data_IF_623452959426
#
_entry.id   IF_623452959426
#
_cell.length_a   1.000
_cell.length_b   1.000
_cell.length_c   1.000
_cell.angle_alpha   90.00
_cell.angle_beta   90.00
_cell.angle_gamma   90.00
#
_symmetry.space_group_name_H-M   'P 1'
#
loop_
_entity.id
_entity.type
_entity.pdbx_description
1 polymer ?
#
# COMPACT_ATOMS: atom_id res chain seq x y z
N UNK A 1 -21.04 20.33 3.61
CA UNK A 1 -20.01 19.50 2.87
C UNK A 1 -19.58 18.05 2.99
N UNK A 2 -19.47 16.95 1.77
CA UNK A 2 -19.08 15.69 2.32
C UNK A 2 -17.62 15.40 1.86
N UNK A 3 -16.86 15.72 2.46
CA UNK A 3 -15.42 15.66 2.12
C UNK A 3 -14.97 14.07 1.71
N UNK A 4 -15.43 13.88 0.27
CA UNK A 4 -14.77 12.40 0.27
C UNK A 4 -13.36 11.95 0.58
N UNK A 5 -13.52 10.27 0.60
CA UNK A 5 -12.35 9.91 1.52
C UNK A 5 -11.05 10.18 0.07
N UNK A 6 -10.04 10.49 1.04
CA UNK A 6 -8.48 9.83 -0.34
C UNK A 6 -8.94 8.01 -0.46
N UNK A 7 -9.20 7.69 -2.03
CA UNK A 7 -8.39 6.92 -2.38
C UNK A 7 -7.21 6.41 -2.85
N UNK A 8 -6.79 5.01 -3.00
CA UNK A 8 -5.51 4.52 -3.64
C UNK A 8 -5.97 3.36 -4.68
N UNK A 9 -5.20 3.81 -5.54
CA UNK A 9 -5.55 2.65 -6.63
C UNK A 9 -3.76 2.51 -6.91
N UNK A 10 -3.90 1.13 -7.91
CA UNK A 10 -2.66 0.69 -8.32
C UNK A 10 -2.34 0.36 -9.75
N UNK A 11 -1.38 0.46 -10.40
CA UNK A 11 -1.62 -0.46 -11.85
C UNK A 11 0.11 -1.25 -11.56
N UNK A 12 0.33 -1.86 -13.35
CA UNK A 12 1.60 -2.46 -12.88
C UNK A 12 3.14 -1.63 -12.13
N UNK A 13 3.26 -0.25 -12.34
CA UNK A 13 4.56 0.59 -12.07
C UNK A 13 4.01 1.53 -10.76
N UNK A 14 3.15 2.12 -10.33
CA UNK A 14 2.98 2.95 -9.93
C UNK A 14 1.61 2.80 -8.92
N UNK A 15 1.86 2.93 -7.23
CA UNK A 15 0.27 3.67 -6.71
C UNK A 15 0.14 5.25 -6.71
N UNK A 16 -0.73 5.20 -6.57
CA UNK A 16 -1.52 6.22 -6.79
C UNK A 16 -2.58 6.78 -5.92
N UNK A 17 -2.85 8.13 -5.53
CA UNK A 17 -3.50 8.70 -4.36
C UNK A 17 -4.04 9.72 -4.89
N UNK A 18 -5.37 9.73 -5.03
CA UNK A 18 -6.46 10.75 -4.87
C UNK A 18 -7.31 11.50 -4.09
N UNK A 19 -7.50 12.84 -3.92
CA UNK A 19 -7.37 13.70 -2.76
C UNK A 19 -8.45 14.56 -3.68
N UNK A 20 -9.79 14.38 -3.12
CA UNK A 20 -10.60 15.33 -3.76
C UNK A 20 -10.52 16.86 -3.99
N UNK A 21 -10.45 16.98 -4.74
CA UNK A 21 -9.83 18.87 -5.05
C UNK A 21 -8.47 19.30 -4.60
N UNK A 22 -7.37 17.99 -4.68
CA UNK A 22 -6.70 18.03 -4.73
C UNK A 22 -5.90 16.93 -5.80
N UNK A 23 -4.41 17.33 -6.12
CA UNK A 23 -3.16 16.61 -7.35
C UNK A 23 -3.71 15.02 -6.89
N UNK A 24 -3.70 14.59 -8.15
CA UNK A 24 -3.40 13.35 -8.34
C UNK A 24 -1.51 13.11 -7.97
N UNK A 25 -1.16 12.06 -6.74
CA UNK A 25 -0.10 12.55 -6.63
C UNK A 25 0.39 10.00 -7.24
N UNK A 26 1.29 10.64 -7.88
CA UNK A 26 2.01 9.04 -8.29
C UNK A 26 3.32 9.00 -7.70
N UNK A 27 3.38 7.62 -6.93
CA UNK A 27 4.21 6.88 -6.62
C UNK A 27 4.89 5.70 -7.35
N UNK A 28 6.41 5.32 -7.65
CA UNK A 28 6.57 4.58 -8.08
C UNK A 28 6.54 3.18 -7.21
N UNK A 29 6.11 1.54 -7.90
CA UNK A 29 6.17 0.82 -6.92
C UNK A 29 7.37 0.51 -6.10
N UNK A 30 8.51 0.75 -7.21
CA UNK A 30 10.13 0.83 -6.73
C UNK A 30 10.39 1.56 -5.52
N UNK A 31 9.42 2.45 -5.41
CA UNK A 31 9.83 3.92 -4.39
C UNK A 31 9.50 2.94 -2.82
N UNK A 32 8.56 2.14 -3.14
CA UNK A 32 8.07 1.67 -1.54
C UNK A 32 8.83 0.74 -0.81
N UNK A 33 9.49 0.97 0.43
CA UNK A 33 10.15 0.42 1.33
C UNK A 33 9.23 -0.84 2.08
N UNK A 34 8.16 -0.82 2.49
CA UNK A 34 7.84 -1.43 3.81
C UNK A 34 6.05 -1.20 3.20
N UNK A 35 5.42 -1.95 3.09
CA UNK A 35 3.92 -2.93 3.15
C UNK A 35 3.73 -3.55 4.65
N UNK A 36 3.44 -3.37 5.77
CA UNK A 36 2.96 -4.07 6.61
C UNK A 36 1.57 -3.76 7.30
N UNK A 37 1.47 -5.21 7.53
CA UNK A 37 -0.08 -5.44 8.41
C UNK A 37 0.15 -4.31 9.78
N UNK A 38 -0.82 -3.46 10.15
CA UNK A 38 -1.30 -2.72 11.40
C UNK A 38 -2.07 -3.85 12.39
N UNK A 39 -2.20 -3.53 13.25
CA UNK A 39 -2.78 -4.50 14.34
C UNK A 39 -4.77 -4.01 14.28
N UNK A 40 -4.78 -2.54 13.55
CA UNK A 40 -6.08 -1.89 13.39
C UNK A 40 -7.14 -2.71 12.13
N UNK A 41 -8.05 -2.66 12.64
CA UNK A 41 -9.19 -3.45 11.57
C UNK A 41 -10.19 -2.24 11.55
N UNK A 42 -10.71 -2.17 10.56
CA UNK A 42 -11.71 -0.78 10.11
C UNK A 42 -13.24 -2.00 8.85
N UNK A 43 -13.83 -2.08 9.49
CA UNK A 43 -14.89 -2.55 8.75
C UNK A 43 -14.88 -3.85 8.14
N UNK A 44 -14.26 -5.06 9.01
CA UNK A 44 -13.40 -5.66 8.92
C UNK A 44 -12.42 -6.23 7.64
N UNK A 45 -11.52 -5.15 7.44
CA UNK A 45 -10.66 -5.01 6.85
C UNK A 45 -9.58 -4.59 7.44
N UNK A 46 -8.37 -5.27 7.20
CA UNK A 46 -6.74 -4.98 7.80
C UNK A 46 -6.40 -3.65 7.41
N UNK A 47 -6.37 -2.36 8.28
CA UNK A 47 -5.04 -1.54 7.49
C UNK A 47 -3.81 -1.96 7.57
N UNK A 48 -3.35 -1.56 6.61
CA UNK A 48 -1.57 -1.62 6.17
C UNK A 48 -0.98 0.05 5.93
N UNK A 49 0.16 -0.29 6.98
CA UNK A 49 1.39 0.65 6.66
C UNK A 49 2.25 0.73 5.64
N UNK A 50 2.12 1.21 4.57
CA UNK A 50 2.77 1.70 3.51
C UNK A 50 3.98 2.68 3.29
N UNK A 51 5.10 2.54 3.49
CA UNK A 51 6.23 3.53 3.68
C UNK A 51 6.71 3.56 2.05
N UNK A 52 7.24 4.91 1.83
CA UNK A 52 7.34 4.90 0.62
C UNK A 52 8.51 5.81 0.82
N UNK A 53 9.59 5.73 0.07
CA UNK A 53 11.15 6.43 -0.04
C UNK A 53 11.05 7.79 -1.02
N UNK A 54 10.63 8.91 -1.08
CA UNK A 54 10.96 9.39 -2.07
C UNK A 54 12.20 10.92 -2.28
N UNK A 55 13.03 10.60 -2.89
CA UNK A 55 14.27 11.35 -2.31
C UNK A 55 14.60 11.47 -1.21
N UNK A 56 14.41 10.50 -0.48
CA UNK A 56 15.13 10.33 0.83
C UNK A 56 13.83 10.68 1.83
N UNK A 57 13.20 11.31 1.12
CA UNK A 57 12.31 11.60 2.50
C UNK A 57 10.36 10.13 2.47
N UNK A 58 10.74 9.92 3.98
CA UNK A 58 9.87 8.91 4.13
C UNK A 58 8.47 9.75 4.35
N UNK A 59 7.42 9.29 3.42
CA UNK A 59 5.92 9.40 3.45
C UNK A 59 5.49 8.22 3.93
N UNK A 60 4.52 8.57 4.73
CA UNK A 60 4.17 7.24 5.22
C UNK A 60 2.31 7.33 4.90
N UNK A 61 1.74 5.92 4.43
CA UNK A 61 0.40 5.85 3.98
C UNK A 61 -0.24 4.85 5.02
N UNK A 62 -1.67 4.83 5.31
CA UNK A 62 -2.23 4.38 6.35
C UNK A 62 -3.44 3.88 5.79
N UNK A 63 -3.62 2.56 4.69
CA UNK A 63 -4.77 2.09 4.12
C UNK A 63 -5.35 0.47 3.84
N UNK A 64 -6.91 0.94 4.01
CA UNK A 64 -7.12 -0.60 4.12
C UNK A 64 -6.99 -1.72 2.78
N UNK A 65 -6.68 -2.86 3.00
CA UNK A 65 -7.28 -3.86 1.90
C UNK A 65 -8.49 -3.87 0.85
N UNK A 66 -7.73 -3.65 -0.39
CA UNK A 66 -8.79 -3.86 -1.40
C UNK A 66 -9.06 -4.81 -2.57
N UNK A 67 -9.76 -4.97 -3.57
CA UNK A 67 -9.42 -5.94 -4.42
C UNK A 67 -7.96 -5.92 -5.03
N UNK A 68 -7.45 -6.71 -5.53
CA UNK A 68 -6.14 -7.29 -5.70
C UNK A 68 -5.09 -6.91 -5.14
N UNK A 69 -5.33 -6.15 -3.97
CA UNK A 69 -4.19 -6.13 -2.78
C UNK A 69 -3.35 -7.32 -2.53
N UNK A 70 -3.39 -8.53 -2.55
CA UNK A 70 -1.96 -9.50 -2.55
C UNK A 70 -0.84 -9.67 -4.26
N UNK A 71 -1.86 -8.61 -5.01
CA UNK A 71 -0.78 -8.60 -6.55
C UNK A 71 -0.23 -7.27 -6.25
N UNK A 72 -0.72 -6.38 -5.64
CA UNK A 72 0.11 -4.86 -4.71
C UNK A 72 0.79 -5.63 -3.74
N UNK A 73 0.96 -6.21 -3.00
CA UNK A 73 2.30 -6.59 -2.20
C UNK A 73 3.12 -7.76 -2.90
N UNK A 74 2.79 -8.28 -3.89
CA UNK A 74 3.63 -9.26 -5.09
C UNK A 74 4.79 -8.17 -5.36
N UNK A 75 3.74 -7.03 -6.36
CA UNK A 75 4.73 -5.97 -7.23
C UNK A 75 5.75 -5.44 -5.87
N UNK A 76 4.93 -5.07 -4.52
CA UNK A 76 6.17 -4.32 -3.99
C UNK A 76 7.30 -5.09 -3.70
N UNK A 77 7.38 -6.51 -3.16
CA UNK A 77 8.36 -7.74 -3.34
C UNK A 77 8.88 -7.48 -4.30
N UNK A 78 9.23 -7.28 -5.32
CA UNK A 78 9.92 -7.32 -6.56
C UNK A 78 10.98 -6.23 -6.29
N UNK A 79 10.61 -5.07 -5.50
CA UNK A 79 11.84 -4.67 -4.78
C UNK A 79 12.70 -5.01 -4.03
N UNK A 80 14.17 -5.52 -3.66
CA UNK A 80 14.69 -6.47 -3.29
C UNK A 80 14.88 -5.55 -2.06
N UNK A 81 14.88 -4.42 -1.65
CA UNK A 81 14.85 -3.77 -0.07
C UNK A 81 13.66 -3.36 0.64
N UNK A 82 12.62 -3.89 0.16
CA UNK A 82 11.25 -3.59 0.41
C UNK A 82 10.95 -4.78 1.70
N UNK A 83 9.92 -4.28 2.62
CA UNK A 83 10.07 -5.35 3.55
C UNK A 83 8.36 -5.53 3.53
N UNK A 84 7.96 -6.21 2.82
CA UNK A 84 6.34 -6.92 2.77
C UNK A 84 6.12 -7.91 3.45
N UNK A 85 4.49 -7.82 4.41
CA UNK A 85 4.11 -8.83 5.22
C UNK A 85 3.43 -9.47 3.94
N UNK A 86 3.89 -10.83 4.06
CA UNK A 86 2.83 -11.91 3.23
C UNK A 86 1.55 -11.95 3.30
N UNK A 87 0.38 -12.37 2.53
CA UNK A 87 -1.06 -12.05 3.39
C UNK A 87 -1.26 -12.86 3.54
N UNK A 88 -0.68 -14.04 3.81
CA UNK A 88 -0.95 -15.29 3.67
C UNK A 88 0.20 -16.46 3.46
N UNK A 89 0.70 -16.70 4.77
CA UNK A 89 1.24 -18.28 4.97
C UNK A 89 0.26 -19.47 4.28
N UNK A 90 0.13 -19.89 3.31
CA UNK A 90 -0.37 -20.83 3.37
C UNK A 90 0.72 -22.23 2.42
N UNK A 91 0.86 -22.89 3.38
CA UNK A 91 1.48 -24.09 2.63
C UNK A 91 3.28 -24.35 3.48
N UNK A 92 3.52 -24.42 4.78
CA UNK A 92 4.70 -25.10 5.25
C UNK A 92 4.65 -25.21 6.87
N UNK A 93 3.28 -26.02 7.35
CA UNK A 93 3.13 -27.26 8.38
C UNK A 93 2.55 -28.47 7.06
N UNK A 94 3.95 -29.13 6.82
CA UNK A 94 3.45 -30.08 6.12
C UNK A 94 4.31 -31.00 7.48
#
# INVERSE_FOLDING_TARGET
MILKPVVFYFDEDNLYRIKPNGPLIKYPLSTITEARRTMIMINSRRVWKIIINQSGQQIIYKLRAYKNFSLFLEKVSENPNAIVDERYIWGIFE
#
